data_IF_523364267565
#
_entry.id   IF_523364267565
#
_cell.length_a   1.000
_cell.length_b   1.000
_cell.length_c   1.000
_cell.angle_alpha   90.00
_cell.angle_beta   90.00
_cell.angle_gamma   90.00
#
_symmetry.space_group_name_H-M   'P 1'
#
loop_
_entity.id
_entity.type
_entity.pdbx_description
1 polymer ?
#
# COMPACT_ATOMS: atom_id res chain seq x y z
N UNK A 1 17.31 -18.51 -8.07
CA UNK A 1 18.00 -18.84 -6.91
C UNK A 1 19.66 -18.03 -7.30
N UNK A 2 20.53 -17.98 -6.14
CA UNK A 2 21.95 -17.69 -6.28
C UNK A 2 21.64 -16.16 -6.27
N UNK A 3 21.05 -15.70 -5.64
CA UNK A 3 20.85 -14.20 -5.02
C UNK A 3 21.59 -13.67 -4.42
N UNK A 4 22.39 -12.82 -4.48
CA UNK A 4 23.00 -12.08 -3.14
C UNK A 4 21.60 -11.32 -2.59
N UNK A 5 21.16 -12.25 -1.32
CA UNK A 5 20.03 -11.96 -0.15
C UNK A 5 19.98 -10.89 0.46
N UNK A 6 19.78 -9.54 0.62
CA UNK A 6 19.74 -8.37 1.44
C UNK A 6 18.65 -7.93 1.91
N UNK A 7 18.76 -8.34 3.74
CA UNK A 7 17.53 -8.23 4.18
C UNK A 7 18.30 -7.81 5.76
N UNK A 8 17.31 -7.20 6.89
CA UNK A 8 17.62 -6.74 8.43
C UNK A 8 18.99 -6.37 8.54
N UNK A 9 19.76 -5.89 7.18
CA UNK A 9 20.98 -4.90 7.97
C UNK A 9 22.19 -6.48 7.28
N UNK A 10 21.74 -7.48 6.49
CA UNK A 10 22.62 -8.90 6.52
C UNK A 10 22.66 -8.98 4.79
N UNK A 11 23.67 -9.51 4.15
CA UNK A 11 23.96 -9.52 3.09
C UNK A 11 24.01 -11.38 2.68
N UNK A 12 23.63 -12.41 2.56
CA UNK A 12 23.85 -13.36 2.51
C UNK A 12 24.02 -14.12 0.87
N UNK A 13 24.71 -15.02 0.36
CA UNK A 13 24.33 -15.75 -0.79
C UNK A 13 23.10 -16.92 -0.62
N UNK A 14 22.30 -16.77 -1.40
CA UNK A 14 21.84 -18.08 -1.21
C UNK A 14 20.06 -17.74 -2.38
N UNK A 15 19.17 -18.47 -2.28
CA UNK A 15 17.25 -19.20 -2.25
C UNK A 15 16.56 -18.58 -2.08
N UNK A 16 15.75 -18.45 -2.81
CA UNK A 16 14.44 -18.07 -2.05
C UNK A 16 12.99 -19.29 -2.37
N UNK A 17 12.69 -19.72 -2.40
CA UNK A 17 11.51 -20.73 -2.67
C UNK A 17 9.89 -19.81 -2.16
N UNK A 18 9.73 -19.58 -3.70
CA UNK A 18 8.09 -19.11 -3.74
C UNK A 18 6.53 -19.69 -3.83
N UNK A 19 6.08 -20.24 -2.95
CA UNK A 19 4.91 -21.27 -2.70
C UNK A 19 3.68 -20.51 -2.40
N UNK A 20 2.64 -20.57 -3.33
CA UNK A 20 1.54 -19.88 -2.84
C UNK A 20 1.36 -18.04 -3.02
N UNK A 21 2.20 -18.06 -3.61
CA UNK A 21 2.80 -16.27 -3.27
C UNK A 21 3.76 -15.41 -2.37
N UNK A 22 3.96 -16.80 -1.42
CA UNK A 22 4.64 -16.23 -0.32
C UNK A 22 6.21 -17.32 -0.10
N UNK A 23 7.24 -16.15 0.47
CA UNK A 23 8.20 -17.05 0.85
C UNK A 23 8.04 -18.40 1.72
N UNK A 24 8.51 -19.53 1.31
CA UNK A 24 8.53 -20.59 1.82
C UNK A 24 9.84 -21.24 2.83
N UNK A 25 10.61 -20.91 1.80
CA UNK A 25 12.10 -21.15 2.69
C UNK A 25 13.08 -20.31 1.78
N UNK A 26 14.42 -19.54 2.82
CA UNK A 26 15.51 -19.31 2.66
C UNK A 26 16.38 -20.03 2.61
N UNK A 27 17.16 -20.44 0.94
CA UNK A 27 18.36 -21.65 1.42
C UNK A 27 19.30 -20.96 1.47
N UNK A 28 20.24 -20.92 2.41
CA UNK A 28 21.30 -20.31 2.78
C UNK A 28 22.74 -21.26 2.06
N UNK A 29 24.31 -20.73 2.12
CA UNK A 29 24.91 -21.54 1.72
C UNK A 29 25.08 -23.28 1.17
N UNK A 30 24.09 -22.61 -0.25
CA UNK A 30 23.74 -23.37 -1.62
C UNK A 30 23.40 -25.15 -1.15
N UNK A 31 22.62 -24.91 -0.20
CA UNK A 31 21.76 -26.19 -0.27
C UNK A 31 20.74 -26.39 -1.35
N UNK A 32 20.45 -27.72 -1.55
CA UNK A 32 20.06 -28.05 -2.75
C UNK A 32 18.59 -27.74 -2.39
N UNK A 33 18.00 -27.61 -3.37
CA UNK A 33 15.72 -27.52 -3.39
C UNK A 33 15.78 -28.81 -2.53
N UNK A 34 14.45 -29.09 -2.05
CA UNK A 34 14.31 -29.93 -1.54
C UNK A 34 12.95 -30.29 -1.75
N UNK A 35 12.39 -29.50 -3.28
CA UNK A 35 11.48 -30.30 -4.02
C UNK A 35 11.73 -29.43 -5.27
N UNK A 36 11.40 -30.60 -6.61
CA UNK A 36 11.07 -29.43 -7.93
C UNK A 36 10.71 -28.49 -7.82
N UNK A 37 10.78 -27.79 -8.78
CA UNK A 37 9.99 -26.10 -8.95
C UNK A 37 9.59 -25.88 -10.62
N UNK A 38 8.34 -25.40 -10.34
CA UNK A 38 8.00 -25.07 -11.78
C UNK A 38 8.24 -24.09 -12.22
N UNK A 39 9.11 -22.98 -11.67
CA UNK A 39 10.08 -22.35 -12.73
C UNK A 39 10.91 -21.73 -11.75
N UNK A 40 12.20 -21.43 -12.40
CA UNK A 40 13.47 -21.03 -11.47
C UNK A 40 14.50 -20.33 -12.51
N UNK A 41 14.27 -18.99 -11.23
CA UNK A 41 15.29 -17.81 -11.48
C UNK A 41 16.69 -17.97 -11.39
N UNK A 42 17.29 -17.62 -12.48
CA UNK A 42 18.79 -17.60 -11.78
C UNK A 42 19.05 -15.93 -11.76
N UNK A 43 19.10 -15.73 -10.71
CA UNK A 43 19.81 -14.17 -10.03
C UNK A 43 21.29 -14.05 -9.68
N UNK A 44 21.98 -14.78 -10.57
CA UNK A 44 23.00 -15.05 -10.49
C UNK A 44 23.32 -13.39 -10.66
N UNK A 45 24.60 -12.85 -9.97
CA UNK A 45 25.08 -11.19 -9.90
C UNK A 45 23.94 -10.09 -9.44
N UNK A 46 22.60 -10.45 -9.00
CA UNK A 46 21.74 -9.79 -8.30
C UNK A 46 21.27 -10.01 -7.35
N UNK A 47 20.76 -9.07 -6.31
CA UNK A 47 20.48 -8.47 -4.93
C UNK A 47 19.11 -8.63 -4.88
N UNK A 48 18.75 -9.68 -4.23
CA UNK A 48 17.24 -9.70 -4.04
C UNK A 48 16.73 -8.95 -2.25
N UNK A 49 15.77 -8.24 -2.60
CA UNK A 49 15.27 -7.23 -1.58
C UNK A 49 14.19 -7.73 -1.28
N UNK A 50 13.85 -7.43 0.00
CA UNK A 50 12.41 -7.18 0.34
C UNK A 50 11.56 -6.11 -0.95
N UNK A 51 10.39 -6.65 -1.10
CA UNK A 51 9.67 -5.22 -1.85
C UNK A 51 9.75 -3.67 -1.07
N UNK A 52 9.51 -2.96 -1.94
CA UNK A 52 9.61 -1.47 -1.38
C UNK A 52 7.92 -1.12 -0.86
N UNK A 53 7.38 -0.58 0.28
CA UNK A 53 6.63 -0.33 0.26
C UNK A 53 5.87 1.09 0.68
N UNK A 54 5.30 1.57 -0.09
CA UNK A 54 5.18 3.11 -0.30
C UNK A 54 3.72 3.63 0.40
N UNK A 55 4.12 4.27 1.46
CA UNK A 55 2.75 4.40 2.50
C UNK A 55 2.09 6.12 2.21
N UNK A 56 2.76 6.57 1.22
CA UNK A 56 2.33 8.01 0.67
C UNK A 56 2.05 8.04 -0.59
N UNK A 57 1.38 7.38 -1.55
CA UNK A 57 0.92 8.33 -2.96
C UNK A 57 -0.36 8.70 -3.03
N UNK A 58 -0.34 9.38 -4.51
CA UNK A 58 -1.33 10.18 -4.82
C UNK A 58 -1.51 9.31 -6.47
N UNK A 59 -2.49 8.28 -6.50
CA UNK A 59 -2.76 7.72 -8.05
C UNK A 59 -3.91 8.89 -8.67
N UNK A 60 -4.47 9.55 -8.18
CA UNK A 60 -5.72 10.70 -8.78
C UNK A 60 -6.66 9.71 -9.07
N UNK A 61 -7.03 8.39 -9.04
CA UNK A 61 -8.23 7.72 -9.35
C UNK A 61 -9.58 7.32 -7.86
N UNK A 62 -10.40 7.73 -8.05
CA UNK A 62 -11.38 8.87 -9.02
C UNK A 62 -11.12 9.85 -9.09
N UNK A 63 -11.34 10.08 -10.52
CA UNK A 63 -11.67 11.75 -11.25
C UNK A 63 -10.78 12.97 -11.27
N UNK A 64 -9.53 11.99 -11.08
CA UNK A 64 -8.19 13.09 -11.55
C UNK A 64 -7.16 12.46 -12.68
N UNK A 65 -8.29 11.39 -13.34
CA UNK A 65 -6.99 10.74 -14.34
C UNK A 65 -5.98 11.73 -15.14
N UNK A 66 -6.57 12.85 -15.33
CA UNK A 66 -5.79 14.15 -16.12
C UNK A 66 -4.48 13.97 -15.82
N UNK A 67 -4.31 13.62 -14.33
CA UNK A 67 -3.24 13.95 -13.77
C UNK A 67 -2.44 13.07 -13.63
N UNK A 68 -2.81 11.16 -13.32
CA UNK A 68 -2.33 10.01 -13.30
C UNK A 68 -3.37 9.01 -12.54
N UNK A 69 -3.32 7.62 -13.01
CA UNK A 69 -4.23 6.68 -13.01
C UNK A 69 -3.69 5.83 -12.32
N UNK A 70 -4.66 4.78 -11.52
CA UNK A 70 -4.04 3.33 -10.60
C UNK A 70 -3.33 2.75 -11.61
N UNK A 71 -3.95 2.40 -12.96
CA UNK A 71 -2.91 1.12 -13.70
C UNK A 71 -1.73 1.75 -13.69
N UNK A 72 -1.15 2.87 -14.96
CA UNK A 72 0.20 3.76 -15.08
C UNK A 72 1.02 3.65 -13.81
N UNK A 73 0.43 4.48 -13.00
CA UNK A 73 1.09 4.29 -11.90
C UNK A 73 1.25 3.55 -10.90
N UNK A 74 0.91 2.60 -10.57
CA UNK A 74 1.22 1.01 -10.21
C UNK A 74 2.10 0.13 -10.77
N UNK A 75 2.20 0.42 -12.07
CA UNK A 75 3.53 0.05 -13.20
C UNK A 75 4.29 0.61 -12.91
N UNK A 76 4.74 1.44 -12.68
CA UNK A 76 5.72 2.59 -12.51
C UNK A 76 6.43 2.28 -11.12
N UNK A 77 5.04 2.21 -10.23
CA UNK A 77 5.90 1.70 -8.76
C UNK A 77 6.48 0.29 -8.85
N UNK A 78 6.05 -0.57 -10.24
CA UNK A 78 6.34 -2.00 -9.64
C UNK A 78 7.95 -2.21 -11.07
N UNK A 79 7.88 -0.88 -11.45
CA UNK A 79 8.95 -0.71 -12.25
C UNK A 79 10.15 -0.25 -11.43
N UNK A 80 10.30 0.53 -10.32
CA UNK A 80 10.73 0.77 -9.42
C UNK A 80 11.00 -0.22 -8.29
N UNK A 81 10.21 -1.28 -7.84
CA UNK A 81 10.54 -1.93 -6.95
C UNK A 81 9.35 -1.79 -5.89
N UNK A 82 8.66 -0.85 -5.81
CA UNK A 82 7.54 -0.85 -5.30
C UNK A 82 6.92 -1.85 -5.55
N UNK A 83 6.46 -2.88 -4.33
CA UNK A 83 5.47 -4.04 -4.53
C UNK A 83 4.19 -3.30 -3.67
N UNK A 84 3.63 -2.47 -3.17
CA UNK A 84 2.67 -2.38 -1.91
C UNK A 84 2.66 -0.95 -1.97
N UNK A 85 1.26 -0.07 -2.13
CA UNK A 85 0.98 0.95 -1.97
C UNK A 85 0.58 1.11 -0.52
N UNK A 86 -0.15 2.85 -0.32
CA UNK A 86 -1.13 3.24 -0.08
C UNK A 86 -1.49 4.34 0.01
N UNK A 87 -2.57 4.68 -0.93
CA UNK A 87 -2.91 5.53 -1.64
C UNK A 87 -3.91 6.85 -0.83
N UNK A 88 -3.84 7.83 -1.02
CA UNK A 88 -4.16 8.97 -0.49
C UNK A 88 -5.53 9.30 -0.55
N UNK A 89 -6.33 9.80 0.09
CA UNK A 89 -8.02 9.86 0.15
C UNK A 89 -8.31 11.18 -0.68
N UNK A 90 -7.59 12.25 -1.25
CA UNK A 90 -8.00 13.12 -1.82
C UNK A 90 -7.62 13.17 -3.75
N UNK A 91 -8.83 12.42 -3.72
CA UNK A 91 -9.47 11.84 -4.72
C UNK A 91 -10.91 12.89 -5.50
N UNK A 92 -11.57 12.89 -6.51
CA UNK A 92 -13.07 13.10 -7.12
C UNK A 92 -13.90 12.10 -7.11
N UNK A 93 -14.57 11.98 -6.35
CA UNK A 93 -14.68 12.33 -5.20
C UNK A 93 -13.79 12.13 -3.86
N UNK A 94 -14.25 12.97 -2.86
CA UNK A 94 -13.21 12.36 -1.88
C UNK A 94 -13.01 11.02 -1.29
N UNK A 95 -12.19 10.48 -0.77
CA UNK A 95 -12.59 9.11 -0.10
C UNK A 95 -13.08 9.65 1.45
N UNK A 96 -14.28 9.75 2.06
CA UNK A 96 -14.43 10.43 3.08
C UNK A 96 -15.86 9.97 3.77
N UNK A 97 -16.23 9.09 2.63
CA UNK A 97 -17.30 8.23 3.06
C UNK A 97 -17.28 6.49 2.95
N UNK A 98 -18.00 5.76 3.36
CA UNK A 98 -17.77 4.66 3.24
C UNK A 98 -17.91 4.19 1.62
N UNK A 99 -19.16 4.16 1.27
CA UNK A 99 -19.08 4.27 -0.06
C UNK A 99 -18.39 5.01 -1.17
N UNK A 100 -17.47 5.53 -0.82
CA UNK A 100 -16.48 6.54 -1.70
C UNK A 100 -15.30 5.18 -1.27
N UNK A 101 -15.15 5.09 -0.08
CA UNK A 101 -14.33 4.02 0.18
C UNK A 101 -14.37 2.93 -0.58
N UNK A 102 -15.16 2.01 -0.55
CA UNK A 102 -15.88 1.23 -0.85
C UNK A 102 -15.54 0.84 -2.52
N UNK A 103 -16.23 1.98 -3.24
CA UNK A 103 -15.86 2.07 -4.76
C UNK A 103 -14.66 2.48 -4.96
N UNK A 104 -13.67 3.10 -4.11
CA UNK A 104 -11.91 3.03 -4.53
C UNK A 104 -11.66 1.86 -4.50
N UNK A 105 -11.58 1.02 -3.30
CA UNK A 105 -10.86 -0.57 -3.33
C UNK A 105 -11.94 -0.82 -4.52
N UNK A 106 -12.78 -1.10 -4.77
CA UNK A 106 -13.01 -1.58 -6.15
C UNK A 106 -12.02 -1.37 -7.60
N UNK A 107 -12.11 0.09 -7.85
CA UNK A 107 -10.92 0.35 -8.68
C UNK A 107 -9.61 0.08 -8.93
N UNK A 108 -9.23 -0.30 -7.40
CA UNK A 108 -7.60 -0.58 -6.73
C UNK A 108 -7.98 -2.15 -6.68
N UNK A 109 -8.61 -2.90 -6.74
CA UNK A 109 -8.83 -4.10 -7.07
C UNK A 109 -8.94 -5.21 -8.45
N UNK A 110 -9.31 -3.64 -9.40
CA UNK A 110 -9.62 -3.72 -10.84
C UNK A 110 -8.23 -3.48 -11.68
N UNK A 111 -7.49 -2.38 -11.43
CA UNK A 111 -6.43 -1.56 -12.24
C UNK A 111 -5.15 -1.79 -11.39
N UNK A 112 -5.29 -1.90 -10.08
CA UNK A 112 -3.80 -1.98 -9.02
C UNK A 112 -2.87 -3.23 -9.33
N UNK A 113 -1.30 -3.55 -9.85
CA UNK A 113 -1.04 -4.39 -10.27
C UNK A 113 0.00 -4.51 -9.02
N UNK A 114 -0.21 -3.83 -8.05
CA UNK A 114 0.83 -3.86 -6.93
C UNK A 114 -0.10 -4.21 -5.43
N UNK A 115 0.14 -4.67 -4.67
CA UNK A 115 -0.59 -4.59 -3.40
C UNK A 115 -0.96 -3.34 -2.84
N UNK A 116 -2.19 -3.47 -2.34
CA UNK A 116 -2.94 -2.64 -2.11
C UNK A 116 -3.70 -1.66 -0.94
N UNK A 117 -3.69 -0.86 -0.87
CA UNK A 117 -4.23 0.04 0.82
C UNK A 117 -5.00 1.42 0.32
N UNK A 118 -5.54 1.93 0.68
CA UNK A 118 -5.71 3.29 0.95
C UNK A 118 -6.41 3.75 2.07
N UNK A 119 -6.21 4.97 2.23
CA UNK A 119 -6.64 5.93 3.47
C UNK A 119 -8.07 6.31 3.17
N UNK A 120 -8.69 6.37 4.56
CA UNK A 120 -10.05 7.22 4.98
C UNK A 120 -9.72 8.45 5.11
N UNK A 121 -9.99 9.21 4.20
CA UNK A 121 -10.07 11.19 5.08
C UNK A 121 -11.34 11.44 6.15
N UNK A 122 -10.32 12.13 6.94
CA UNK A 122 -10.77 12.67 7.68
C UNK A 122 -11.20 13.80 7.72
N UNK A 123 -12.38 14.71 8.12
CA UNK A 123 -12.88 15.61 7.77
C UNK A 123 -13.73 16.41 9.39
N UNK A 124 -13.79 17.96 9.45
CA UNK A 124 -14.45 18.29 10.20
C UNK A 124 -15.78 17.48 10.90
N UNK A 125 -16.19 16.88 10.53
CA UNK A 125 -18.22 16.22 10.60
C UNK A 125 -17.64 14.64 10.55
N UNK A 126 -16.94 13.71 9.71
CA UNK A 126 -17.06 12.55 9.71
C UNK A 126 -16.49 11.40 10.82
N UNK A 127 -16.11 12.13 11.59
CA UNK A 127 -15.18 11.30 12.66
C UNK A 127 -16.52 10.05 13.62
N UNK A 128 -17.63 10.05 12.91
CA UNK A 128 -18.49 8.92 13.53
C UNK A 128 -18.59 7.68 12.38
N UNK A 129 -17.79 7.86 11.08
CA UNK A 129 -17.98 6.65 10.77
C UNK A 129 -16.61 5.73 10.57
N UNK A 130 -15.81 6.32 11.50
CA UNK A 130 -14.24 6.32 12.05
C UNK A 130 -14.71 4.61 12.82
N UNK A 131 -16.06 4.05 13.16
CA UNK A 131 -16.24 2.68 13.99
C UNK A 131 -16.16 1.86 13.04
N UNK A 132 -16.87 2.19 11.80
CA UNK A 132 -17.65 1.54 10.66
C UNK A 132 -16.05 0.96 10.13
N UNK A 133 -15.13 1.91 9.85
CA UNK A 133 -13.79 1.54 8.91
C UNK A 133 -13.52 -0.30 9.65
N UNK A 134 -13.16 -1.07 7.99
CA UNK A 134 -12.27 -2.29 8.58
C UNK A 134 -11.14 -2.18 8.48
N UNK A 135 -10.31 -2.48 10.12
CA UNK A 135 -9.17 -1.89 10.32
C UNK A 135 -8.34 -3.18 9.32
N UNK A 136 -8.48 -3.95 9.19
CA UNK A 136 -7.56 -5.09 8.42
C UNK A 136 -7.78 -4.33 6.80
N UNK A 137 -8.31 -3.62 6.50
CA UNK A 137 -8.42 -3.64 4.44
C UNK A 137 -7.59 -1.79 4.66
N UNK A 138 -8.16 -0.88 5.33
CA UNK A 138 -7.71 0.99 5.81
C UNK A 138 -6.86 0.57 6.18
N UNK A 139 -5.66 1.58 5.51
CA UNK A 139 -4.36 1.23 6.61
C UNK A 139 -4.15 2.39 7.28
N UNK A 140 -4.99 3.50 7.49
CA UNK A 140 -5.36 4.40 8.26
C UNK A 140 -5.78 5.50 7.77
N UNK A 141 -6.42 6.92 8.79
CA UNK A 141 -7.43 7.67 8.47
C UNK A 141 -5.94 8.48 8.52
N UNK A 142 -6.53 9.57 7.42
CA UNK A 142 -5.67 10.47 7.00
C UNK A 142 -6.09 12.10 7.29
N UNK A 143 -5.50 12.57 7.83
CA UNK A 143 -5.49 14.20 8.43
C UNK A 143 -4.93 14.63 8.07
N UNK A 144 -5.77 16.32 7.26
CA UNK A 144 -5.08 17.58 6.90
C UNK A 144 -5.60 18.61 7.73
N UNK A 145 -4.79 19.07 8.10
CA UNK A 145 -4.26 20.10 9.06
C UNK A 145 -3.95 21.32 8.25
N UNK A 146 -3.14 21.24 7.20
CA UNK A 146 -2.78 22.37 6.92
C UNK A 146 -3.75 22.97 5.25
N UNK A 147 -3.22 23.38 4.00
CA UNK A 147 -3.98 23.42 3.20
C UNK A 147 -4.28 21.87 2.54
N UNK A 148 -5.48 21.86 1.91
CA UNK A 148 -5.89 20.71 1.34
C UNK A 148 -7.49 21.12 0.39
N UNK A 149 -7.67 20.30 -0.59
CA UNK A 149 -8.42 20.44 -1.76
C UNK A 149 -9.96 19.73 -1.37
N UNK A 150 -10.80 20.66 -1.73
CA UNK A 150 -12.31 20.24 -1.14
C UNK A 150 -12.10 20.35 0.32
N UNK A 151 -13.01 19.56 0.99
CA UNK A 151 -13.93 19.68 2.29
C UNK A 151 -13.02 19.27 3.24
N UNK A 152 -11.34 18.32 2.61
CA UNK A 152 -10.66 17.67 3.63
C UNK A 152 -9.54 18.46 4.99
N UNK A 153 -9.77 19.79 4.60
CA UNK A 153 -9.45 20.35 5.43
C UNK A 153 -9.87 20.70 6.94
N UNK A 154 -9.53 20.34 8.12
CA UNK A 154 -9.52 19.65 9.69
C UNK A 154 -8.64 21.12 10.60
N UNK A 155 -9.50 21.83 10.67
CA UNK A 155 -9.10 22.97 11.44
C UNK A 155 -9.90 23.62 12.91
N UNK A 156 -10.70 23.02 12.92
CA UNK A 156 -11.36 23.04 14.14
C UNK A 156 -11.06 22.29 15.72
N UNK A 157 -10.81 22.85 16.40
CA UNK A 157 -10.27 22.23 17.86
C UNK A 157 -10.93 20.76 18.35
N UNK A 158 -12.09 21.46 18.06
CA UNK A 158 -13.50 20.46 19.08
C UNK A 158 -13.20 19.00 17.51
N UNK A 159 -13.01 19.41 16.54
CA UNK A 159 -13.38 18.58 15.55
C UNK A 159 -11.95 17.05 15.45
N UNK A 160 -10.53 18.55 15.73
CA UNK A 160 -9.36 17.38 16.11
C UNK A 160 -9.54 16.84 17.40
N UNK A 161 -10.02 17.03 18.28
CA UNK A 161 -10.08 16.03 19.47
C UNK A 161 -11.14 15.13 19.58
N UNK A 162 -11.60 15.06 18.54
CA UNK A 162 -13.01 14.02 18.56
C UNK A 162 -12.22 13.46 17.51
N UNK A 163 -11.46 13.10 16.17
CA UNK A 163 -10.81 12.45 15.55
C UNK A 163 -9.78 11.66 16.29
N UNK A 164 -8.64 12.51 16.71
CA UNK A 164 -7.69 11.81 17.74
C UNK A 164 -7.97 11.12 18.91
N UNK A 165 -9.23 10.90 19.64
CA UNK A 165 -10.05 10.37 20.91
C UNK A 165 -10.69 9.53 20.15
N UNK A 166 -11.41 9.39 18.89
CA UNK A 166 -12.03 8.33 18.19
C UNK A 166 -11.55 7.37 17.44
N UNK A 167 -10.21 7.13 17.26
CA UNK A 167 -9.75 6.26 16.59
C UNK A 167 -8.33 5.64 17.39
N UNK A 168 -8.67 4.46 16.91
CA UNK A 168 -7.72 2.95 17.62
C UNK A 168 -7.14 2.43 16.23
N UNK A 169 -7.04 3.04 15.03
CA UNK A 169 -6.39 2.71 14.37
C UNK A 169 -5.13 2.95 13.93
N UNK A 170 -4.36 3.61 14.32
CA UNK A 170 -3.28 3.58 14.62
C UNK A 170 -2.03 2.81 15.77
#
# INVERSE_FOLDING_TARGET
HNATIVNEGQSIQGSVVIENGRIAEVLTNWKPLSAPCEEVIDATGCYLLPGIIDDHVHFRDPGLTHKADILTESRAAAAGGVTSIMDMPNTNPLTVTLDALNAKFDLLNEKCIVNHSCYFGATNDNYTEFDKLDKHRVCGIKLFMGSSTGNMLVDKMNSLLKIFNGTDML
#
